data_IF_355490944090
#
_entry.id   IF_355490944090
#
_cell.length_a   1.000
_cell.length_b   1.000
_cell.length_c   1.000
_cell.angle_alpha   90.00
_cell.angle_beta   90.00
_cell.angle_gamma   90.00
#
_symmetry.space_group_name_H-M   'P 1'
#
loop_
_entity.id
_entity.type
_entity.pdbx_description
1 polymer ?
#
# COMPACT_ATOMS: atom_id res chain seq x y z
N UNK A 1 8.21 -15.11 24.82
CA UNK A 1 7.78 -14.86 23.90
C UNK A 1 6.47 -13.95 24.43
N UNK A 2 5.47 -14.38 25.13
CA UNK A 2 4.60 -13.85 25.12
C UNK A 2 4.47 -12.51 26.04
N UNK A 3 5.88 -11.62 26.63
CA UNK A 3 5.64 -10.67 27.33
C UNK A 3 5.67 -9.61 26.35
N UNK A 4 6.43 -9.62 25.45
CA UNK A 4 6.37 -8.89 23.92
C UNK A 4 4.93 -8.89 23.47
N UNK A 5 4.78 -9.78 23.24
CA UNK A 5 2.98 -9.82 22.61
C UNK A 5 2.49 -8.52 23.80
N UNK A 6 2.45 -8.92 24.89
CA UNK A 6 1.72 -8.32 26.14
C UNK A 6 2.07 -6.46 25.70
N UNK A 7 3.14 -6.00 25.72
CA UNK A 7 3.83 -5.00 25.70
C UNK A 7 3.52 -4.35 24.37
N UNK A 8 3.33 -4.76 23.08
CA UNK A 8 2.66 -4.60 21.58
C UNK A 8 0.69 -4.34 21.61
N UNK A 9 0.69 -5.18 22.39
CA UNK A 9 -0.94 -5.19 23.08
C UNK A 9 -1.27 -3.72 24.19
N UNK A 10 -0.63 -3.61 24.86
CA UNK A 10 -0.84 -2.63 26.08
C UNK A 10 -0.81 -0.92 25.27
N UNK A 11 0.05 -0.64 24.68
CA UNK A 11 0.87 -0.20 23.40
C UNK A 11 -0.23 0.13 22.68
N UNK A 12 -0.82 -0.54 21.72
CA UNK A 12 -2.32 -0.57 20.45
C UNK A 12 -3.17 -0.50 21.58
N UNK A 13 -3.61 -0.65 22.82
CA UNK A 13 -4.79 -0.59 23.73
C UNK A 13 -4.55 1.07 24.21
N UNK A 14 -3.47 1.59 24.44
CA UNK A 14 -3.20 2.84 25.32
C UNK A 14 -3.25 4.00 24.27
N UNK A 15 -2.47 3.64 22.89
CA UNK A 15 -2.75 4.41 21.82
C UNK A 15 -4.42 4.84 21.41
N UNK A 16 -4.74 3.24 21.20
CA UNK A 16 -6.12 3.48 20.40
C UNK A 16 -7.13 4.14 21.29
N UNK A 17 -6.83 3.62 22.81
CA UNK A 17 -7.20 4.97 23.97
C UNK A 17 -7.49 6.55 23.64
N UNK A 18 -6.30 6.64 23.84
CA UNK A 18 -5.72 8.32 23.17
C UNK A 18 -6.47 8.45 22.19
N UNK A 19 -6.39 7.88 21.18
CA UNK A 19 -7.20 7.99 19.49
C UNK A 19 -8.57 8.34 19.94
N UNK A 20 -9.58 7.37 20.97
CA UNK A 20 -10.63 7.28 20.62
C UNK A 20 -11.01 8.20 21.74
N UNK A 21 -10.49 9.00 22.95
CA UNK A 21 -10.14 10.13 23.58
C UNK A 21 -10.08 10.93 22.94
N UNK A 22 -9.46 11.47 22.27
CA UNK A 22 -9.30 13.14 21.27
C UNK A 22 -10.97 13.09 20.28
N UNK A 23 -11.60 12.06 20.39
CA UNK A 23 -12.49 11.95 19.12
C UNK A 23 -11.86 12.36 18.00
N UNK A 24 -12.88 11.75 16.66
CA UNK A 24 -12.45 12.18 15.16
C UNK A 24 -12.13 13.66 14.88
N UNK A 25 -10.55 13.80 14.42
CA UNK A 25 -10.76 15.39 13.88
C UNK A 25 -10.99 15.48 12.71
N UNK A 26 -11.96 16.35 12.11
CA UNK A 26 -12.04 17.27 11.03
C UNK A 26 -10.24 17.67 10.52
N UNK A 27 -9.70 17.60 11.10
CA UNK A 27 -8.26 18.02 10.68
C UNK A 27 -7.21 16.60 10.05
N UNK A 28 -7.74 15.26 9.97
CA UNK A 28 -6.95 14.55 10.59
C UNK A 28 -7.66 12.96 9.33
N UNK A 29 -6.87 12.93 8.64
CA UNK A 29 -7.25 11.54 7.18
C UNK A 29 -7.34 12.56 6.21
N UNK A 30 -7.27 13.48 5.83
CA UNK A 30 -6.74 13.60 4.47
C UNK A 30 -7.14 12.95 3.38
N UNK A 31 -5.80 11.76 3.56
CA UNK A 31 -6.15 11.00 2.37
C UNK A 31 -7.32 9.83 2.59
N UNK A 32 -8.15 9.94 3.43
CA UNK A 32 -9.09 9.35 4.34
C UNK A 32 -10.26 9.95 3.47
N UNK A 33 -10.27 10.78 3.08
CA UNK A 33 -11.29 11.61 2.68
C UNK A 33 -11.43 11.37 1.62
N UNK A 34 -10.59 11.17 0.43
CA UNK A 34 -10.30 10.50 -1.12
C UNK A 34 -11.48 9.20 -0.91
N UNK A 35 -10.85 8.64 -0.10
CA UNK A 35 -11.27 7.16 0.15
C UNK A 35 -12.55 7.47 0.11
N UNK A 36 -13.28 7.97 1.59
CA UNK A 36 -14.89 7.86 1.96
C UNK A 36 -15.33 9.15 0.92
N UNK A 37 -15.17 9.80 0.27
CA UNK A 37 -15.80 10.45 -0.14
C UNK A 37 -15.67 9.96 -2.12
N UNK A 38 -15.09 8.94 -2.42
CA UNK A 38 -15.27 8.66 -3.20
C UNK A 38 -16.47 7.06 -3.15
N UNK A 39 -16.43 6.67 -1.81
CA UNK A 39 -17.16 5.57 -1.61
C UNK A 39 -18.71 6.29 -1.23
N UNK A 40 -18.52 7.28 -0.62
CA UNK A 40 -19.90 8.11 -0.34
C UNK A 40 -20.77 8.04 -2.18
N UNK A 41 -20.14 9.03 -3.42
CA UNK A 41 -20.89 8.77 -4.44
C UNK A 41 -20.72 7.45 -5.11
N UNK A 42 -19.94 6.43 -4.41
CA UNK A 42 -20.41 4.82 -5.31
C UNK A 42 -21.99 4.38 -4.14
N UNK A 43 -21.60 4.33 -3.00
CA UNK A 43 -23.09 4.13 -2.27
C UNK A 43 -24.47 4.85 -2.97
N UNK A 44 -24.33 6.21 -3.62
CA UNK A 44 -24.65 6.89 -4.17
C UNK A 44 -25.10 6.51 -5.93
N UNK A 45 -25.05 5.87 -6.30
CA UNK A 45 -24.56 5.40 -7.38
C UNK A 45 -24.21 6.55 -8.60
N UNK A 46 -23.25 7.25 -7.84
CA UNK A 46 -22.61 8.03 -8.85
C UNK A 46 -21.20 7.76 -9.05
N UNK A 47 -20.74 8.48 -10.15
CA UNK A 47 -19.12 8.42 -10.61
C UNK A 47 -18.28 9.00 -9.39
N UNK A 48 -17.39 7.49 -8.48
CA UNK A 48 -16.56 8.15 -7.70
C UNK A 48 -15.18 8.58 -7.86
N UNK A 49 -15.14 8.77 -9.23
CA UNK A 49 -13.76 9.00 -9.61
C UNK A 49 -14.10 10.58 -10.52
N UNK A 50 -15.48 11.19 -10.10
CA UNK A 50 -15.68 12.36 -10.59
C UNK A 50 -14.91 13.70 -9.59
N UNK A 51 -13.98 14.57 -10.25
CA UNK A 51 -13.52 15.75 -9.71
C UNK A 51 -14.42 16.40 -9.46
N UNK A 52 -15.18 16.83 -9.77
CA UNK A 52 -16.22 17.62 -9.51
C UNK A 52 -16.85 16.93 -8.31
N UNK A 53 -17.61 16.13 -8.00
CA UNK A 53 -18.57 15.30 -6.98
C UNK A 53 -17.79 15.43 -5.63
N UNK A 54 -16.58 14.64 -6.14
CA UNK A 54 -15.68 14.49 -4.89
C UNK A 54 -15.47 15.86 -4.55
N UNK A 55 -14.94 17.04 -5.14
CA UNK A 55 -14.41 18.30 -4.19
C UNK A 55 -15.35 18.65 -3.54
N UNK A 56 -17.09 18.71 -4.10
CA UNK A 56 -18.15 19.37 -3.53
C UNK A 56 -18.50 18.48 -2.13
N UNK A 57 -18.12 16.93 -1.71
CA UNK A 57 -17.95 16.52 -0.28
C UNK A 57 -16.56 16.97 0.30
N UNK A 58 -15.59 17.02 -0.27
CA UNK A 58 -14.96 17.27 0.68
C UNK A 58 -14.72 18.39 0.97
N UNK A 59 -14.69 19.63 0.11
CA UNK A 59 -15.13 21.15 1.09
C UNK A 59 -16.20 21.23 1.93
N UNK A 60 -17.67 20.52 1.78
CA UNK A 60 -18.19 20.55 2.98
C UNK A 60 -18.11 19.61 4.02
N UNK A 61 -16.95 18.67 3.88
CA UNK A 61 -15.90 17.55 5.15
C UNK A 61 -15.06 17.79 6.32
N UNK A 62 -14.45 18.55 4.99
CA UNK A 62 -13.10 19.12 5.57
C UNK A 62 -13.21 20.36 6.49
N UNK A 63 -12.06 20.21 7.56
CA UNK A 63 -12.32 21.42 8.47
C UNK A 63 -10.73 22.05 8.64
N UNK A 64 -9.80 21.11 8.56
CA UNK A 64 -8.50 21.22 8.27
C UNK A 64 -7.45 21.84 7.72
N UNK A 65 -8.02 23.02 7.25
CA UNK A 65 -7.62 24.46 6.51
C UNK A 65 -8.18 23.90 4.84
N UNK A 66 -7.44 25.01 4.18
CA UNK A 66 -7.52 25.02 2.46
C UNK A 66 -7.18 23.83 2.18
N UNK A 67 -8.33 23.35 0.98
CA UNK A 67 -7.85 22.70 -0.35
C UNK A 67 -8.25 23.08 -1.42
N UNK A 68 -6.72 23.32 -1.67
CA UNK A 68 -6.14 23.84 -3.29
C UNK A 68 -6.56 23.13 -4.43
N UNK A 69 -6.92 22.13 -4.20
CA UNK A 69 -7.11 21.01 -5.45
C UNK A 69 -7.65 19.67 -4.57
N UNK A 70 -9.14 19.31 -5.18
CA UNK A 70 -9.53 17.90 -4.98
C UNK A 70 -8.33 16.90 -4.65
N UNK A 71 -8.43 16.13 -3.51
CA UNK A 71 -7.41 14.86 -3.35
C UNK A 71 -8.24 13.74 -4.41
N UNK A 72 -7.60 13.55 -5.46
CA UNK A 72 -8.31 12.37 -6.12
C UNK A 72 -8.42 11.18 -6.17
N UNK A 73 -8.98 10.72 -5.75
CA UNK A 73 -8.66 8.69 -5.77
C UNK A 73 -8.11 8.16 -7.50
N UNK A 74 -6.40 8.18 -6.45
CA UNK A 74 -6.10 7.21 -7.87
C UNK A 74 -5.87 5.90 -7.69
N UNK A 75 -6.88 5.45 -6.55
CA UNK A 75 -6.34 4.14 -6.89
C UNK A 75 -7.46 3.04 -8.34
N UNK A 76 -6.99 1.84 -8.11
CA UNK A 76 -7.97 1.01 -8.89
C UNK A 76 -9.37 0.77 -8.50
N UNK A 77 -10.54 0.50 -9.18
CA UNK A 77 -11.68 -0.42 -8.75
C UNK A 77 -11.12 -0.97 -7.63
N UNK A 78 -11.06 -1.85 -7.69
CA UNK A 78 -10.92 -2.99 -6.89
C UNK A 78 -10.71 -2.75 -5.48
N UNK A 79 -10.17 -1.61 -5.30
CA UNK A 79 -10.23 -1.01 -3.85
C UNK A 79 -11.66 -1.07 -3.20
N UNK A 80 -12.57 -0.96 -4.21
CA UNK A 80 -14.35 -0.46 -3.48
C UNK A 80 -14.58 -2.11 -2.67
N UNK A 81 -13.96 -3.11 -3.56
CA UNK A 81 -14.25 -4.14 -2.32
C UNK A 81 -13.67 -4.18 -0.96
N UNK A 82 -12.87 -3.54 -0.60
CA UNK A 82 -12.30 -3.25 0.91
C UNK A 82 -12.65 -2.24 1.46
N UNK A 83 -13.68 -1.06 0.79
CA UNK A 83 -13.54 -0.04 1.27
C UNK A 83 -14.93 0.83 1.42
N UNK A 84 -15.73 0.46 0.23
CA UNK A 84 -17.17 1.05 -0.17
C UNK A 84 -18.01 1.07 1.23
N UNK A 85 -17.84 0.14 1.70
CA UNK A 85 -19.05 0.54 3.57
C UNK A 85 -18.26 1.66 4.21
N UNK A 86 -17.41 2.29 4.24
CA UNK A 86 -17.33 2.94 4.95
C UNK A 86 -17.61 4.39 4.45
N UNK A 87 -18.28 4.66 3.38
CA UNK A 87 -19.14 5.61 2.85
C UNK A 87 -20.05 6.02 4.13
N UNK A 88 -20.69 4.91 4.36
CA UNK A 88 -22.11 5.16 5.30
C UNK A 88 -21.38 5.69 6.57
N UNK A 89 -20.67 5.89 6.77
CA UNK A 89 -19.83 6.29 8.46
C UNK A 89 -19.72 7.85 8.43
N UNK A 90 -20.17 8.62 9.31
CA UNK A 90 -19.51 9.71 9.89
C UNK A 90 -18.10 9.80 9.45
N UNK A 91 -17.54 10.87 8.78
CA UNK A 91 -16.08 10.61 8.82
C UNK A 91 -14.84 10.91 9.97
N UNK A 92 -15.25 11.64 10.92
CA UNK A 92 -14.66 12.03 12.17
C UNK A 92 -14.45 10.07 12.58
N UNK A 93 -15.64 9.80 13.04
CA UNK A 93 -15.73 8.52 13.30
C UNK A 93 -15.01 7.58 12.58
N UNK A 94 -14.88 7.65 11.24
CA UNK A 94 -13.87 7.11 10.40
C UNK A 94 -13.07 7.46 10.41
N UNK A 95 -12.20 8.00 10.92
CA UNK A 95 -10.49 8.78 11.19
C UNK A 95 -10.31 7.66 12.19
N UNK A 96 -10.83 7.91 13.31
CA UNK A 96 -10.04 7.52 14.57
C UNK A 96 -10.78 5.86 14.66
N UNK A 97 -11.42 5.33 14.14
CA UNK A 97 -11.88 3.52 13.64
C UNK A 97 -10.28 2.96 12.32
N UNK A 98 -10.30 4.13 11.79
CA UNK A 98 -9.28 3.59 10.42
C UNK A 98 -7.79 3.86 10.76
N UNK A 99 -7.49 4.72 12.10
CA UNK A 99 -6.08 5.13 12.41
C UNK A 99 -6.05 3.81 13.44
N UNK A 100 -6.58 3.24 14.02
CA UNK A 100 -7.25 2.06 15.12
C UNK A 100 -6.81 0.53 14.22
N UNK A 101 -6.99 0.53 13.01
CA UNK A 101 -6.57 -0.44 12.23
C UNK A 101 -5.59 -0.46 11.70
N UNK A 102 -5.07 0.81 10.86
CA UNK A 102 -3.98 0.92 10.60
C UNK A 102 -2.80 0.73 11.60
N UNK A 103 -2.69 0.77 12.91
CA UNK A 103 -1.89 0.96 13.70
C UNK A 103 -1.85 -0.49 14.38
N UNK A 104 -3.02 -0.99 14.59
CA UNK A 104 -3.18 -2.74 14.84
C UNK A 104 -2.53 -3.53 13.22
N UNK A 105 -2.89 -3.03 12.16
CA UNK A 105 -1.87 -4.01 11.01
C UNK A 105 -0.72 -3.57 11.11
N UNK A 106 -0.04 -2.18 11.07
CA UNK A 106 1.87 -2.07 11.22
C UNK A 106 2.40 -2.84 12.29
N UNK A 107 1.98 -2.81 13.78
CA UNK A 107 1.98 -3.77 14.82
C UNK A 107 1.88 -5.34 14.57
N UNK A 108 1.31 -5.78 13.51
CA UNK A 108 1.05 -7.18 13.63
C UNK A 108 1.99 -7.37 12.32
N UNK A 109 2.25 -6.60 11.17
CA UNK A 109 3.45 -6.43 10.27
C UNK A 109 4.85 -6.78 10.95
N UNK A 110 5.14 -5.93 11.80
CA UNK A 110 6.70 -5.43 12.34
C UNK A 110 6.72 -6.88 13.12
N UNK A 111 5.85 -7.45 14.21
CA UNK A 111 5.70 -8.58 14.74
C UNK A 111 5.66 -9.61 14.04
N UNK A 112 5.74 -9.90 12.33
CA UNK A 112 5.73 -10.90 11.75
C UNK A 112 6.71 -10.99 11.23
N UNK A 113 7.80 -9.56 10.65
CA UNK A 113 8.99 -9.37 9.97
C UNK A 113 9.51 -9.80 11.39
N UNK A 114 9.67 -9.53 12.42
CA UNK A 114 10.39 -9.82 13.38
C UNK A 114 10.94 -11.60 13.75
N UNK A 115 9.30 -11.83 13.95
CA UNK A 115 9.24 -13.25 13.70
C UNK A 115 10.00 -14.16 12.75
N UNK A 116 9.94 -13.74 11.04
CA UNK A 116 10.23 -14.35 10.01
C UNK A 116 12.22 -13.70 9.53
N UNK A 117 12.02 -13.06 10.50
CA UNK A 117 14.16 -12.93 10.05
C UNK A 117 14.78 -13.19 11.22
N UNK A 118 13.93 -12.95 12.62
CA UNK A 118 14.89 -13.53 14.23
C UNK A 118 15.09 -14.93 14.34
N UNK A 119 14.67 -16.26 14.01
CA UNK A 119 14.28 -17.14 13.64
C UNK A 119 14.45 -18.61 15.51
N UNK A 120 13.70 -17.76 16.19
CA UNK A 120 13.62 -17.46 17.50
C UNK A 120 14.46 -17.12 18.87
N UNK A 121 15.66 -16.17 18.26
CA UNK A 121 15.98 -15.51 19.16
C UNK A 121 15.05 -14.21 19.85
N UNK A 122 15.36 -14.35 21.66
CA UNK A 122 14.73 -13.36 22.20
C UNK A 122 14.98 -11.89 22.27
N UNK A 123 14.65 -11.19 21.89
CA UNK A 123 14.71 -9.68 21.68
C UNK A 123 15.34 -9.25 22.69
N UNK A 124 16.42 -8.77 22.35
CA UNK A 124 17.37 -8.20 23.49
C UNK A 124 16.51 -7.02 24.08
N UNK A 125 16.87 -6.68 25.08
CA UNK A 125 16.03 -5.19 25.53
C UNK A 125 16.18 -4.03 24.40
N UNK A 126 17.01 -3.98 23.85
CA UNK A 126 17.52 -2.68 23.22
C UNK A 126 17.24 -3.24 21.59
N UNK A 127 16.80 -4.38 21.09
CA UNK A 127 16.02 -4.27 20.06
C UNK A 127 14.33 -3.85 20.08
N UNK A 128 13.87 -3.97 21.23
CA UNK A 128 12.37 -3.55 21.73
C UNK A 128 12.55 -2.06 21.67
N UNK A 129 13.70 -1.50 22.24
CA UNK A 129 13.81 0.06 22.51
C UNK A 129 14.30 0.54 21.09
N UNK A 130 14.75 -0.19 20.43
CA UNK A 130 15.33 0.03 18.84
C UNK A 130 14.25 0.11 17.93
N UNK A 131 12.84 -0.71 18.17
CA UNK A 131 11.64 -0.88 17.33
C UNK A 131 10.76 0.74 17.95
N UNK A 132 10.69 0.85 18.85
CA UNK A 132 9.96 1.93 19.32
C UNK A 132 10.65 3.23 18.99
N UNK A 133 11.81 3.11 19.30
CA UNK A 133 12.90 4.81 18.57
C UNK A 133 12.40 4.38 17.04
N UNK A 134 12.55 3.56 16.51
CA UNK A 134 12.34 3.64 14.56
C UNK A 134 10.46 3.79 14.32
N UNK A 135 10.21 3.46 14.94
CA UNK A 135 8.26 3.58 15.46
C UNK A 135 8.37 5.47 15.50
N UNK A 136 9.20 5.96 16.25
CA UNK A 136 9.05 7.34 17.10
C UNK A 136 9.18 8.38 16.02
N UNK A 137 10.48 7.37 15.48
CA UNK A 137 11.31 8.72 14.72
C UNK A 137 10.64 8.52 13.04
N UNK A 138 9.92 7.51 12.71
CA UNK A 138 10.17 7.36 11.11
C UNK A 138 8.85 7.73 10.94
N UNK A 139 9.10 8.89 10.08
CA UNK A 139 8.40 9.88 9.54
C UNK A 139 6.59 9.00 8.49
N UNK A 140 7.11 8.02 7.84
CA UNK A 140 6.11 7.53 6.92
C UNK A 140 5.54 7.19 7.64
N UNK A 141 5.69 6.03 9.29
CA UNK A 141 4.66 5.68 9.97
C UNK A 141 3.17 6.65 10.78
N UNK A 142 4.02 7.87 10.92
CA UNK A 142 3.27 8.78 11.31
C UNK A 142 2.50 9.30 10.52
N UNK A 143 2.89 9.94 9.36
CA UNK A 143 2.41 10.15 8.34
C UNK A 143 1.21 9.61 7.40
N UNK A 144 1.50 8.29 7.45
CA UNK A 144 0.21 6.90 6.71
C UNK A 144 -0.88 6.95 8.22
N UNK A 145 -0.40 7.06 8.83
CA UNK A 145 -1.55 6.52 9.90
C UNK A 145 -2.73 8.15 10.40
N UNK A 146 -1.45 9.43 10.45
CA UNK A 146 -2.49 10.76 10.66
C UNK A 146 -3.21 11.02 9.21
N UNK A 147 -2.56 10.71 8.27
CA UNK A 147 -3.27 11.12 6.71
C UNK A 147 -4.26 9.98 6.51
N UNK A 148 -5.08 8.82 7.04
CA UNK A 148 -5.37 7.99 6.99
C UNK A 148 -5.15 7.01 5.58
N UNK A 149 -3.94 6.17 5.31
CA UNK A 149 -3.77 6.06 4.25
C UNK A 149 -4.11 4.40 4.25
N UNK A 150 -4.36 3.76 2.96
CA UNK A 150 -4.04 2.43 2.54
C UNK A 150 -2.83 1.59 2.77
N UNK A 151 -1.79 2.41 2.92
CA UNK A 151 -0.84 1.56 2.42
C UNK A 151 -0.34 0.68 3.48
N UNK A 152 -0.78 1.11 5.17
CA UNK A 152 -0.96 -0.47 5.75
C UNK A 152 -1.88 -1.40 4.82
N UNK A 153 -3.05 -1.70 4.46
CA UNK A 153 -3.17 -2.81 3.73
C UNK A 153 -2.22 -3.36 2.59
N UNK A 154 -1.22 -2.68 2.32
CA UNK A 154 -0.37 -3.34 0.97
C UNK A 154 0.22 -3.63 1.92
N UNK A 155 0.90 -3.61 3.14
CA UNK A 155 1.81 -3.64 4.02
C UNK A 155 1.18 -5.28 4.59
N UNK A 156 0.15 -5.80 4.85
CA UNK A 156 -0.72 -6.69 5.48
C UNK A 156 -0.58 -7.83 4.23
N UNK A 157 -0.95 -7.16 3.02
CA UNK A 157 -0.36 -8.39 2.07
C UNK A 157 0.69 -8.52 1.56
N UNK A 158 2.02 -7.53 1.85
CA UNK A 158 3.11 -7.99 1.31
C UNK A 158 3.86 -8.99 2.71
N UNK A 159 3.20 -8.44 4.12
CA UNK A 159 4.09 -9.49 5.23
C UNK A 159 3.22 -10.94 5.24
N UNK A 160 1.73 -10.56 5.11
CA UNK A 160 1.12 -11.96 5.03
C UNK A 160 1.62 -12.93 3.78
N UNK A 161 1.99 -12.44 2.62
CA UNK A 161 2.62 -13.41 1.86
C UNK A 161 4.04 -13.95 2.01
N UNK A 162 4.99 -12.76 2.05
CA UNK A 162 6.38 -13.40 3.19
C UNK A 162 6.08 -14.48 3.96
N UNK A 163 5.64 -14.34 4.86
CA UNK A 163 5.11 -15.10 5.93
C UNK A 163 4.36 -16.68 5.47
N UNK A 164 3.71 -16.63 4.21
CA UNK A 164 3.05 -18.37 4.15
C UNK A 164 3.99 -18.36 2.95
N UNK A 165 5.23 -17.93 2.46
CA UNK A 165 6.40 -18.12 1.89
C UNK A 165 7.44 -18.70 2.31
N UNK A 166 7.80 -18.37 3.67
CA UNK A 166 8.87 -18.65 4.45
C UNK A 166 8.33 -20.13 5.15
N UNK A 167 6.78 -20.26 5.17
CA UNK A 167 6.27 -21.64 5.64
C UNK A 167 6.58 -22.68 5.03
N UNK A 168 6.84 -22.34 3.35
CA UNK A 168 6.72 -23.53 2.56
C UNK A 168 8.17 -23.71 2.25
N UNK A 169 9.38 -22.98 3.04
CA UNK A 169 10.52 -23.36 2.53
C UNK A 169 11.31 -22.13 1.63
N UNK A 170 10.62 -21.20 1.71
CA UNK A 170 11.21 -19.88 0.75
C UNK A 170 11.14 -19.57 -0.26
N UNK A 171 10.38 -20.84 -1.50
CA UNK A 171 10.22 -21.50 -2.68
C UNK A 171 9.19 -20.30 -2.99
N UNK A 172 9.77 -19.23 -3.47
CA UNK A 172 9.45 -17.67 -4.00
C UNK A 172 8.60 -18.65 -5.24
N UNK A 173 7.41 -17.92 -5.36
CA UNK A 173 6.22 -18.31 -6.49
C UNK A 173 5.53 -19.94 -5.90
N UNK A 174 5.78 -20.24 -5.10
CA UNK A 174 5.53 -21.48 -4.53
C UNK A 174 3.95 -21.63 -3.86
N UNK A 175 3.07 -20.46 -3.35
CA UNK A 175 2.16 -20.19 -1.96
C UNK A 175 0.81 -19.93 -3.34
N UNK A 176 0.16 -20.32 -3.06
CA UNK A 176 -1.20 -19.97 -3.84
C UNK A 176 -1.88 -19.02 -2.63
N UNK A 177 -1.96 -19.30 -1.45
CA UNK A 177 -2.81 -17.83 -0.42
C UNK A 177 -1.81 -17.12 -0.36
N UNK A 178 -0.29 -17.43 -0.01
CA UNK A 178 0.61 -15.96 -0.26
C UNK A 178 0.36 -15.14 -1.34
N UNK A 179 0.39 -15.93 -2.90
CA UNK A 179 -0.62 -15.00 -3.77
C UNK A 179 -1.43 -13.89 -3.69
N UNK A 180 -3.05 -14.70 -2.96
CA UNK A 180 -4.07 -13.96 -2.41
C UNK A 180 -3.81 -12.78 -1.99
N UNK A 181 -2.99 -13.30 -0.67
CA UNK A 181 -2.46 -12.22 0.04
C UNK A 181 -1.54 -10.79 -0.32
N UNK A 182 -1.06 -11.26 -1.04
CA UNK A 182 -0.11 -10.60 -1.86
C UNK A 182 -1.04 -9.55 -3.45
N UNK A 183 -2.19 -9.94 -3.35
CA UNK A 183 -3.24 -9.23 -3.95
C UNK A 183 -3.48 -7.70 -3.55
N UNK A 184 -3.76 -7.47 -2.54
CA UNK A 184 -3.54 -6.75 -1.24
C UNK A 184 -2.64 -5.19 -2.19
N UNK A 185 -1.65 -5.47 -2.28
CA UNK A 185 -0.86 -5.00 -2.87
C UNK A 185 -0.63 -4.27 -4.34
N UNK A 186 -1.76 -4.79 -5.19
CA UNK A 186 -2.37 -4.19 -6.29
C UNK A 186 -3.22 -3.00 -6.22
N UNK A 187 -3.15 -2.43 -5.06
CA UNK A 187 -3.99 -1.34 -5.07
C UNK A 187 -3.13 -0.41 -5.30
N UNK A 188 -2.03 -0.22 -4.86
CA UNK A 188 -1.16 0.36 -5.51
C UNK A 188 0.09 -0.26 -6.47
N UNK A 189 0.22 -0.71 -7.50
CA UNK A 189 0.84 -1.94 -7.96
C UNK A 189 2.39 -1.21 -8.99
N UNK A 190 2.44 -0.36 -8.90
CA UNK A 190 3.60 0.74 -9.31
C UNK A 190 4.64 0.50 -8.28
N UNK A 191 4.35 0.15 -6.37
CA UNK A 191 4.91 0.22 -5.68
C UNK A 191 5.92 -0.90 -5.35
N UNK A 192 5.82 -1.79 -6.04
CA UNK A 192 6.22 -3.56 -5.80
C UNK A 192 6.39 -3.75 -7.20
N UNK A 193 6.54 -3.15 -8.43
CA UNK A 193 6.71 -3.62 -9.51
C UNK A 193 8.11 -4.66 -9.89
N UNK A 194 9.04 -4.47 -9.57
CA UNK A 194 10.21 -5.19 -9.36
C UNK A 194 9.79 -6.74 -8.90
N UNK A 195 9.23 -6.59 -7.59
CA UNK A 195 8.75 -7.49 -6.60
C UNK A 195 7.94 -8.91 -7.77
N UNK A 196 7.03 -8.13 -8.12
CA UNK A 196 6.61 -8.77 -8.80
C UNK A 196 7.20 -9.43 -10.72
N UNK A 197 7.71 -8.95 -10.94
CA UNK A 197 8.74 -8.94 -12.12
C UNK A 197 9.49 -10.42 -11.70
N UNK A 198 9.74 -10.11 -10.15
CA UNK A 198 10.75 -11.17 -9.95
C UNK A 198 10.17 -12.53 -9.56
N UNK A 199 9.09 -11.92 -8.78
CA UNK A 199 8.11 -13.21 -8.93
C UNK A 199 7.50 -14.16 -9.91
N UNK A 200 7.40 -13.27 -11.43
CA UNK A 200 7.17 -13.74 -12.52
C UNK A 200 8.23 -14.38 -13.25
N UNK A 201 9.71 -13.90 -12.70
CA UNK A 201 10.67 -14.79 -13.99
C UNK A 201 11.26 -16.00 -12.95
N UNK A 202 11.01 -15.99 -11.50
CA UNK A 202 10.86 -17.05 -10.60
C UNK A 202 9.96 -18.31 -10.66
N UNK A 203 8.23 -17.70 -10.90
CA UNK A 203 7.68 -18.90 -11.40
C UNK A 203 7.85 -19.22 -12.84
N UNK A 204 8.61 -18.57 -13.83
CA UNK A 204 8.95 -19.13 -15.24
C UNK A 204 10.32 -20.29 -14.96
N UNK A 205 11.12 -19.80 -14.42
CA UNK A 205 12.31 -20.74 -13.77
C UNK A 205 12.08 -22.22 -12.86
N UNK A 206 11.04 -21.79 -11.95
CA UNK A 206 11.03 -22.66 -11.05
C UNK A 206 10.19 -23.65 -11.68
N UNK A 207 9.24 -23.00 -12.66
CA UNK A 207 7.64 -23.60 -13.23
C UNK A 207 6.71 -24.32 -11.95
N UNK A 208 6.59 -23.23 -11.11
CA UNK A 208 6.10 -22.99 -10.49
C UNK A 208 4.74 -21.96 -10.11
N UNK A 209 3.67 -22.05 -10.54
CA UNK A 209 2.45 -20.61 -10.83
C UNK A 209 1.86 -20.85 -9.75
N UNK A 210 1.69 -21.04 -8.34
CA UNK A 210 0.84 -21.15 -7.46
C UNK A 210 0.42 -19.69 -7.15
N UNK A 211 1.89 -18.86 -6.85
CA UNK A 211 1.76 -17.18 -6.24
C UNK A 211 0.92 -16.85 -7.15
N UNK A 212 1.27 -16.69 -8.61
CA UNK A 212 0.62 -15.95 -9.86
C UNK A 212 -0.85 -16.48 -9.99
N UNK A 213 -1.47 -17.62 -9.74
CA UNK A 213 -2.27 -17.93 -9.60
C UNK A 213 -3.32 -17.22 -8.63
N UNK A 214 -2.80 -17.72 -7.23
CA UNK A 214 -3.05 -16.76 -6.21
C UNK A 214 -3.13 -15.36 -6.51
N UNK A 215 -2.42 -14.66 -6.76
CA UNK A 215 -2.25 -13.22 -7.20
C UNK A 215 -3.64 -13.02 -8.25
N UNK A 216 -3.68 -13.65 -9.60
CA UNK A 216 -4.84 -13.47 -9.62
C UNK A 216 -6.04 -13.65 -9.52
N UNK A 217 -6.40 -14.67 -8.66
CA UNK A 217 -7.98 -14.96 -8.27
C UNK A 217 -8.12 -14.05 -7.02
N UNK A 218 -7.06 -13.43 -6.33
CA UNK A 218 -7.46 -12.31 -5.21
C UNK A 218 -7.59 -11.20 -5.69
N UNK A 219 -6.88 -10.68 -7.04
CA UNK A 219 -7.42 -9.66 -7.58
C UNK A 219 -8.84 -9.88 -8.28
N UNK A 220 -9.47 -11.02 -8.97
CA UNK A 220 -10.31 -10.98 -9.17
C UNK A 220 -11.61 -10.76 -8.31
N UNK A 221 -10.58 -11.68 -7.19
CA UNK A 221 -11.85 -11.38 -5.66
C UNK A 221 -12.09 -10.01 -5.65
N UNK A 222 -10.97 -9.12 -5.37
CA UNK A 222 -11.33 -7.78 -5.00
C UNK A 222 -11.78 -7.20 -6.65
N UNK A 223 -11.58 -7.56 -7.90
CA UNK A 223 -12.06 -6.32 -8.60
C UNK A 223 -13.61 -6.95 -9.20
N UNK A 224 -14.26 -7.93 -8.45
CA UNK A 224 -15.59 -8.35 -8.91
C UNK A 224 -16.78 -7.47 -8.07
N UNK A 225 -16.73 -7.49 -7.02
CA UNK A 225 -17.49 -6.57 -6.44
C UNK A 225 -17.19 -5.25 -6.56
N UNK A 226 -16.50 -4.39 -7.18
CA UNK A 226 -16.74 -3.30 -7.60
C UNK A 226 -17.16 -3.05 -8.60
N UNK A 227 -17.37 -4.31 -9.79
CA UNK A 227 -17.79 -4.29 -10.85
C UNK A 227 -19.54 -4.62 -10.70
N UNK A 228 -19.45 -4.96 -9.56
CA UNK A 228 -21.21 -5.71 -9.29
C UNK A 228 -21.75 -4.39 -8.75
N UNK A 229 -20.84 -3.73 -8.04
CA UNK A 229 -21.66 -1.79 -7.58
C UNK A 229 -21.50 -1.26 -9.16
N UNK A 230 -20.88 -0.85 -9.61
CA UNK A 230 -20.96 0.03 -10.85
C UNK A 230 -20.16 -0.72 -11.71
N UNK A 231 -21.07 -1.48 -12.99
CA UNK A 231 -20.61 -1.47 -14.45
C UNK A 231 -19.78 -0.60 -14.90
N UNK A 232 -19.24 0.35 -14.81
CA UNK A 232 -18.71 1.51 -15.75
C UNK A 232 -17.62 1.92 -14.83
N UNK A 233 -17.43 1.13 -13.81
CA UNK A 233 -16.12 1.80 -12.80
C UNK A 233 -15.01 1.99 -13.58
N UNK A 234 -14.46 0.66 -14.06
CA UNK A 234 -13.38 1.00 -14.97
C UNK A 234 -13.25 2.00 -15.92
N UNK A 235 -14.27 2.01 -16.81
CA UNK A 235 -14.46 3.18 -17.51
C UNK A 235 -14.13 4.98 -16.80
N UNK A 236 -14.13 5.07 -15.70
CA UNK A 236 -15.09 6.54 -14.25
C UNK A 236 -12.97 6.26 -14.17
N UNK A 237 -12.86 5.14 -13.71
CA UNK A 237 -11.07 5.22 -13.35
C UNK A 237 -10.13 5.54 -14.29
N UNK A 238 -10.45 5.02 -15.67
CA UNK A 238 -9.51 5.36 -16.88
C UNK A 238 -9.62 6.98 -16.96
N UNK A 239 -10.51 6.80 -17.32
CA UNK A 239 -10.89 8.60 -17.76
C UNK A 239 -10.24 9.59 -16.66
N UNK A 240 -10.04 9.14 -15.65
CA UNK A 240 -10.10 10.17 -14.36
C UNK A 240 -8.14 9.80 -14.28
N UNK A 241 -7.50 8.56 -14.66
CA UNK A 241 -6.49 8.60 -14.35
C UNK A 241 -6.07 9.17 -15.29
N UNK A 242 -6.21 9.01 -16.89
CA UNK A 242 -5.84 9.72 -18.09
C UNK A 242 -6.00 11.30 -17.92
N UNK A 243 -6.78 11.97 -17.59
CA UNK A 243 -7.46 13.44 -17.71
C UNK A 243 -6.43 13.77 -16.58
N UNK A 244 -6.24 13.26 -15.24
CA UNK A 244 -5.16 13.78 -14.13
C UNK A 244 -4.66 12.86 -13.41
N UNK A 245 -3.52 12.50 -14.43
CA UNK A 245 -2.83 11.54 -13.29
C UNK A 245 -1.77 12.14 -12.54
N UNK A 246 -0.98 11.54 -11.39
CA UNK A 246 -0.66 11.49 -10.24
C UNK A 246 1.01 12.21 -10.74
N UNK A 247 1.26 12.39 -11.72
CA UNK A 247 2.66 12.28 -12.44
C UNK A 247 2.92 13.94 -12.88
N UNK A 248 1.77 14.88 -11.88
CA UNK A 248 2.23 15.90 -11.72
C UNK A 248 2.70 16.19 -10.42
N UNK A 249 2.40 15.54 -9.41
CA UNK A 249 3.14 15.74 -8.07
C UNK A 249 4.51 15.76 -8.09
N UNK A 250 5.31 16.28 -7.24
CA UNK A 250 6.56 16.16 -6.94
C UNK A 250 6.35 15.01 -5.85
N UNK A 251 7.16 13.86 -6.05
CA UNK A 251 6.97 12.65 -5.18
C UNK A 251 8.79 12.32 -4.78
N UNK A 252 8.97 12.04 -3.83
CA UNK A 252 10.35 11.67 -3.61
C UNK A 252 10.84 9.89 -4.47
N UNK A 253 10.86 10.41 -5.44
CA UNK A 253 10.57 9.00 -6.42
C UNK A 253 12.36 9.55 -7.52
N UNK A 254 13.03 8.70 -7.95
CA UNK A 254 14.40 9.11 -9.04
C UNK A 254 13.90 9.64 -10.10
N UNK A 255 12.36 9.37 -10.96
CA UNK A 255 11.67 9.81 -11.80
C UNK A 255 11.15 11.27 -11.64
N UNK A 256 10.86 11.34 -10.21
CA UNK A 256 10.09 12.97 -10.23
C UNK A 256 11.57 13.39 -10.15
N UNK A 257 12.51 12.89 -9.72
CA UNK A 257 13.93 13.91 -9.30
C UNK A 257 14.49 14.39 -10.53
N UNK A 258 14.50 13.56 -11.61
CA UNK A 258 14.93 13.47 -13.00
C UNK A 258 14.13 15.19 -14.05
N UNK A 259 12.87 14.92 -13.48
CA UNK A 259 12.07 15.40 -14.21
C UNK A 259 12.26 16.97 -13.93
N UNK A 260 12.02 17.03 -11.88
CA UNK A 260 12.71 18.99 -11.52
C UNK A 260 14.30 18.84 -11.89
N UNK A 261 14.91 18.02 -11.87
CA UNK A 261 16.42 18.35 -12.44
C UNK A 261 16.31 18.78 -14.32
N UNK A 262 15.96 18.31 -14.48
CA UNK A 262 15.63 18.76 -16.19
C UNK A 262 14.87 19.73 -16.42
N UNK A 263 13.76 19.98 -15.63
CA UNK A 263 12.79 21.39 -15.75
C UNK A 263 11.89 20.62 -17.40
N UNK A 264 12.01 18.96 -17.87
CA UNK A 264 11.30 18.74 -18.09
C UNK A 264 10.12 17.34 -17.42
N UNK A 265 8.95 17.96 -17.80
CA UNK A 265 7.73 17.34 -16.58
C UNK A 265 6.68 16.31 -18.50
N UNK A 266 7.57 15.45 -18.37
CA UNK A 266 7.08 14.42 -19.63
C UNK A 266 6.82 12.87 -19.21
N UNK A 267 5.85 11.87 -19.11
CA UNK A 267 5.51 11.08 -18.44
C UNK A 267 6.26 9.84 -18.85
N UNK A 268 7.06 9.77 -19.44
CA UNK A 268 7.91 9.14 -20.42
C UNK A 268 9.75 8.98 -19.11
N UNK A 269 10.01 10.31 -19.23
CA UNK A 269 10.86 10.48 -18.04
C UNK A 269 10.81 9.94 -16.73
N UNK A 270 9.67 10.40 -16.22
CA UNK A 270 9.56 9.93 -15.49
C UNK A 270 8.97 8.07 -15.08
N UNK A 271 9.20 7.47 -16.12
CA UNK A 271 9.50 6.29 -16.20
C UNK A 271 10.70 5.45 -16.44
N UNK A 272 11.46 6.32 -17.07
CA UNK A 272 12.75 5.86 -17.06
C UNK A 272 13.60 5.15 -15.83
N UNK A 273 13.68 4.96 -14.60
CA UNK A 273 14.09 4.58 -13.76
C UNK A 273 13.30 3.21 -13.24
N UNK A 274 12.11 3.08 -13.65
CA UNK A 274 11.33 1.67 -13.93
C UNK A 274 11.79 0.90 -14.71
N UNK A 275 11.82 1.51 -15.89
CA UNK A 275 12.46 1.32 -17.24
C UNK A 275 13.57 0.70 -17.23
N UNK A 276 14.70 1.51 -16.47
CA UNK A 276 16.11 1.04 -16.76
C UNK A 276 16.19 0.02 -16.02
N UNK A 277 15.47 0.00 -14.64
CA UNK A 277 15.80 -1.47 -13.07
C UNK A 277 15.60 -2.15 -13.88
N UNK A 278 14.08 -2.02 -14.87
CA UNK A 278 13.62 -3.65 -14.86
C UNK A 278 14.23 -4.55 -16.14
N UNK A 279 14.54 -3.69 -17.03
CA UNK A 279 15.44 -4.11 -17.87
C UNK A 279 16.88 -5.03 -16.73
N UNK A 280 17.51 -4.14 -16.37
CA UNK A 280 18.80 -4.68 -15.94
C UNK A 280 18.35 -5.59 -15.17
N UNK A 281 17.07 -5.71 -13.95
CA UNK A 281 17.33 -7.10 -13.40
C UNK A 281 16.59 -8.28 -14.28
N UNK A 282 15.85 -8.10 -15.32
CA UNK A 282 15.88 -9.05 -15.93
C UNK A 282 16.76 -9.69 -16.94
N UNK A 283 17.70 -8.84 -17.16
CA UNK A 283 19.34 -9.09 -17.63
C UNK A 283 19.82 -10.31 -16.54
N UNK A 284 20.10 -9.56 -15.16
CA UNK A 284 21.07 -10.07 -14.03
C UNK A 284 20.22 -12.04 -13.79
N UNK A 285 18.60 -11.58 -13.70
CA UNK A 285 17.81 -13.13 -13.62
C UNK A 285 17.99 -14.25 -14.55
N UNK A 286 18.03 -13.40 -15.70
CA UNK A 286 18.03 -14.49 -16.84
C UNK A 286 19.27 -14.94 -17.31
N UNK A 287 20.80 -14.26 -17.14
CA UNK A 287 21.99 -14.45 -17.45
C UNK A 287 22.22 -15.56 -16.38
N UNK A 288 21.86 -15.40 -15.07
CA UNK A 288 22.48 -16.06 -13.84
C UNK A 288 21.39 -17.57 -13.93
N UNK A 289 22.30 -18.53 -14.07
CA UNK A 289 21.94 -19.83 -14.10
C UNK A 289 21.63 -20.10 -12.20
N UNK A 290 22.47 -19.72 -12.03
CA UNK A 290 22.62 -20.03 -10.07
C UNK A 290 21.91 -18.77 -9.02
N UNK A 291 21.26 -17.83 -9.42
CA UNK A 291 20.19 -17.33 -8.28
C UNK A 291 19.57 -17.95 -7.91
N UNK A 292 19.87 -18.65 -6.90
CA UNK A 292 18.29 -18.98 -5.74
C UNK A 292 17.49 -17.87 -5.50
N UNK A 293 16.24 -18.15 -6.00
CA UNK A 293 14.90 -16.96 -5.86
C UNK A 293 14.60 -17.70 -4.06
N UNK A 294 14.69 -16.43 -3.75
CA UNK A 294 14.33 -16.38 -2.37
C UNK A 294 13.82 -15.74 -1.86
N UNK A 295 12.92 -15.23 -0.96
CA UNK A 295 11.87 -14.46 0.07
C UNK A 295 12.65 -12.98 0.33
N UNK A 296 14.36 -13.02 0.72
CA UNK A 296 15.23 -12.36 0.82
C UNK A 296 15.63 -11.05 -0.20
N UNK A 297 15.44 -11.82 -0.71
CA UNK A 297 15.83 -10.49 -2.31
C UNK A 297 14.34 -9.80 -2.25
N UNK A 298 13.37 -10.24 -2.31
CA UNK A 298 12.28 -9.34 -2.18
C UNK A 298 12.51 -8.06 -0.94
N UNK A 299 13.62 -8.29 -0.21
CA UNK A 299 13.45 -7.36 1.24
C UNK A 299 14.11 -6.11 0.13
N UNK A 300 15.42 -6.48 -0.72
CA UNK A 300 16.00 -5.52 -1.73
C UNK A 300 15.43 -4.81 -2.59
N UNK A 301 14.50 -5.60 -3.15
CA UNK A 301 13.62 -5.20 -4.27
C UNK A 301 12.79 -4.16 -3.87
N UNK A 302 11.66 -4.12 -2.62
CA UNK A 302 11.30 -3.49 -1.73
C UNK A 302 11.85 -1.99 -2.23
N UNK A 303 12.50 -1.55 -1.51
CA UNK A 303 13.39 -0.12 -1.24
C UNK A 303 13.42 0.43 -3.16
N UNK A 304 14.29 -0.35 -3.46
CA UNK A 304 14.52 -0.26 -5.19
C UNK A 304 13.01 -0.22 -5.79
N UNK A 305 12.21 -0.68 -5.90
CA UNK A 305 10.57 -0.52 -6.02
C UNK A 305 10.29 0.78 -6.04
N UNK A 306 10.37 1.34 -4.54
CA UNK A 306 9.67 2.31 -3.80
C UNK A 306 10.25 3.69 -4.40
N UNK A 307 11.99 3.47 -4.69
CA UNK A 307 12.89 4.69 -5.16
C UNK A 307 12.61 5.12 -6.79
N UNK A 308 12.40 3.79 -7.59
CA UNK A 308 12.18 4.10 -9.38
C UNK A 308 10.81 4.00 -10.07
N UNK A 309 10.13 3.62 -8.99
CA UNK A 309 8.17 3.61 -9.30
C UNK A 309 8.30 4.87 -10.17
N UNK A 310 7.60 5.09 -10.65
CA UNK A 310 6.95 6.54 -11.77
C UNK A 310 6.49 7.26 -10.24
N UNK A 311 5.89 7.08 -9.57
CA UNK A 311 5.32 7.97 -8.59
C UNK A 311 5.71 7.38 -6.91
N UNK A 312 5.50 8.23 -5.56
CA UNK A 312 4.88 7.04 -4.67
C UNK A 312 5.61 8.22 -3.89
N UNK A 313 4.90 8.34 -2.20
CA UNK A 313 4.66 9.27 -1.63
C UNK A 313 5.74 8.84 -0.35
N UNK A 314 5.98 9.87 0.53
CA UNK A 314 6.57 9.87 1.60
C UNK A 314 6.03 8.47 3.03
N UNK A 315 4.60 8.32 2.26
CA UNK A 315 4.26 7.38 3.55
C UNK A 315 4.33 6.24 3.02
N UNK A 316 4.71 6.20 1.51
CA UNK A 316 4.75 4.68 0.86
C UNK A 316 6.10 4.03 1.23
N UNK A 317 6.85 4.73 1.90
CA UNK A 317 8.40 4.41 2.29
C UNK A 317 8.31 3.20 3.59
#
# INVERSE_FOLDING_TARGET
MNRIYAIYLVLLLGLSAVLLGQGGSTTSGVDLLQYWSASKLLLQGSNPYSAQSMTAIQLATWRGGAIPIPIMMWNPPQIFSLIFFIGKFNFPTLVVGWQVLALAIMIGATLTCYHLYNRGGALPRAALLSQLIFFASFPPFYVSLHAGQISPILLLGLVGYLYLDARRGETVSNSFWGGMLLSLTLLKPHLLYLVYLYIFVASLKNKTWLTLAGLACGFAVMALPALLLESNIWSYYLNATASAPPIYWKTPTVGSMLQGLLDYHKVWVRMLPTIITSVLALGLWFKSGALEFSSKQILILIPISLLTSPYGWIFDQ
#
